data_IF_282711309216
#
_entry.id   IF_282711309216
#
_cell.length_a   1.000
_cell.length_b   1.000
_cell.length_c   1.000
_cell.angle_alpha   90.00
_cell.angle_beta   90.00
_cell.angle_gamma   90.00
#
_symmetry.space_group_name_H-M   'P 1'
#
loop_
_entity.id
_entity.type
_entity.pdbx_description
1 polymer ?
#
# COMPACT_ATOMS: atom_id res chain seq x y z
N UNK A 1 14.43 26.76 -14.75
CA UNK A 1 15.39 26.24 -13.07
C UNK A 1 16.66 26.60 -13.69
N UNK A 2 17.92 27.83 -13.38
CA UNK A 2 19.14 28.07 -13.62
C UNK A 2 19.77 27.09 -12.75
N UNK A 3 21.05 26.34 -13.07
CA UNK A 3 21.62 25.38 -12.83
C UNK A 3 22.20 25.36 -11.09
N UNK A 4 21.69 25.80 -10.81
CA UNK A 4 22.11 26.25 -9.39
C UNK A 4 20.92 26.71 -8.03
N UNK A 5 19.57 26.11 -8.23
CA UNK A 5 18.61 26.48 -7.11
C UNK A 5 18.80 24.99 -6.96
N UNK A 6 19.24 24.79 -5.29
CA UNK A 6 18.94 23.67 -4.37
C UNK A 6 17.50 22.92 -4.14
N UNK A 7 17.91 21.59 -4.68
CA UNK A 7 16.62 20.90 -4.81
C UNK A 7 15.45 20.96 -3.46
N UNK A 8 14.44 21.50 -3.57
CA UNK A 8 13.51 21.86 -2.54
C UNK A 8 12.15 20.65 -2.63
N UNK A 9 11.71 19.97 -1.72
CA UNK A 9 10.89 19.09 -1.29
C UNK A 9 9.76 19.66 -0.01
N UNK A 10 8.81 19.67 -0.43
CA UNK A 10 7.56 19.64 0.68
C UNK A 10 7.45 18.73 0.88
N UNK A 11 7.29 17.92 1.99
CA UNK A 11 6.97 16.27 2.57
C UNK A 11 5.70 16.68 3.36
N UNK A 12 4.62 16.29 2.81
CA UNK A 12 3.02 16.77 2.92
C UNK A 12 2.90 14.71 4.16
N UNK A 13 2.90 15.28 5.13
CA UNK A 13 2.74 14.75 6.27
C UNK A 13 1.35 14.80 7.47
N UNK A 14 0.78 13.95 7.93
CA UNK A 14 -0.50 14.37 8.69
C UNK A 14 -1.98 13.94 8.21
N UNK A 15 -2.92 14.63 7.78
CA UNK A 15 -4.20 14.71 7.56
C UNK A 15 -4.92 14.00 8.78
N UNK A 16 -6.10 13.98 8.28
CA UNK A 16 -7.33 13.22 9.01
C UNK A 16 -7.28 11.79 9.29
N UNK A 17 -6.52 10.76 8.57
CA UNK A 17 -6.80 9.70 8.95
C UNK A 17 -6.48 8.91 10.26
N UNK A 18 -6.73 7.93 10.64
CA UNK A 18 -6.65 7.46 11.74
C UNK A 18 -4.94 7.12 11.39
N UNK A 19 -4.06 7.01 10.86
CA UNK A 19 -3.10 6.83 10.60
C UNK A 19 -2.22 8.26 10.77
N UNK A 20 -2.65 8.86 10.95
CA UNK A 20 -2.12 10.57 11.32
C UNK A 20 -0.36 10.15 11.65
N UNK A 21 -0.85 9.69 12.94
CA UNK A 21 0.64 9.43 13.92
C UNK A 21 1.94 8.87 13.18
N UNK A 22 1.37 7.68 12.09
CA UNK A 22 2.26 7.21 11.25
C UNK A 22 2.70 8.14 10.58
N UNK A 23 2.04 8.60 9.33
CA UNK A 23 1.77 9.49 8.64
C UNK A 23 3.28 10.87 9.10
N UNK A 24 2.75 10.87 9.94
CA UNK A 24 3.89 11.93 10.76
C UNK A 24 5.49 11.86 10.73
N UNK A 25 5.11 10.67 12.10
CA UNK A 25 6.64 9.78 11.76
C UNK A 25 7.33 9.62 10.44
N UNK A 26 6.67 8.83 9.48
CA UNK A 26 7.05 8.50 8.53
C UNK A 26 7.83 9.80 8.00
N UNK A 27 7.30 10.76 7.94
CA UNK A 27 7.55 12.28 7.07
C UNK A 27 8.59 13.06 7.85
N UNK A 28 8.37 12.89 8.79
CA UNK A 28 10.31 13.44 9.52
C UNK A 28 11.34 12.79 9.02
N UNK A 29 11.24 11.43 9.02
CA UNK A 29 12.51 10.22 8.35
C UNK A 29 12.32 10.82 6.91
N UNK A 30 11.45 11.22 6.06
CA UNK A 30 11.73 11.53 4.96
C UNK A 30 12.19 12.48 5.11
N UNK A 31 12.00 13.92 5.49
CA UNK A 31 12.33 15.26 5.21
C UNK A 31 13.68 14.81 6.43
N UNK A 32 14.14 13.90 7.15
CA UNK A 32 15.23 14.02 7.87
C UNK A 32 16.10 13.84 7.07
N UNK A 33 15.74 12.55 6.49
CA UNK A 33 16.98 11.68 5.45
C UNK A 33 17.19 12.40 3.84
N UNK A 34 16.16 13.20 3.61
CA UNK A 34 16.55 13.98 1.93
C UNK A 34 17.50 15.32 2.59
N UNK A 35 17.28 15.80 4.40
CA UNK A 35 18.32 16.94 4.55
C UNK A 35 19.49 16.80 4.62
N UNK A 36 19.76 15.37 5.36
CA UNK A 36 20.74 14.78 5.17
C UNK A 36 22.17 14.21 3.88
N UNK A 37 21.20 14.40 2.79
CA UNK A 37 22.32 14.46 2.00
C UNK A 37 22.05 15.89 0.87
N UNK A 38 21.60 17.29 1.72
CA UNK A 38 21.85 18.36 1.19
C UNK A 38 20.49 18.57 -0.09
N UNK A 39 19.32 17.93 0.28
CA UNK A 39 18.18 18.78 -0.22
C UNK A 39 17.45 19.22 1.09
N UNK A 40 16.93 20.30 0.54
CA UNK A 40 15.87 21.48 1.40
C UNK A 40 14.46 20.70 1.26
N UNK A 41 14.45 20.43 2.17
CA UNK A 41 13.06 19.31 2.73
C UNK A 41 12.09 20.17 3.75
N UNK A 42 11.10 20.50 3.84
CA UNK A 42 10.28 21.17 4.73
C UNK A 42 8.13 19.88 4.96
N UNK A 43 8.50 19.80 6.14
CA UNK A 43 7.58 19.04 6.58
C UNK A 43 6.11 19.89 6.41
N UNK A 44 5.02 19.40 6.24
CA UNK A 44 3.83 20.33 5.98
C UNK A 44 2.77 19.51 6.55
N UNK A 45 1.69 19.83 6.96
CA UNK A 45 0.38 19.37 7.14
C UNK A 45 -0.35 19.57 5.84
N UNK A 46 -1.35 18.40 5.07
CA UNK A 46 -2.31 19.40 4.35
C UNK A 46 -3.90 20.19 5.12
N UNK A 47 -3.88 20.59 4.48
CA UNK A 47 -5.02 22.02 5.37
C UNK A 47 -5.34 22.42 4.12
N UNK A 48 -6.27 23.66 4.55
CA UNK A 48 -7.23 24.23 3.53
C UNK A 48 -6.59 25.45 2.30
N UNK A 49 -4.99 26.04 3.01
CA UNK A 49 -4.09 26.88 2.70
C UNK A 49 -2.98 25.79 1.61
N UNK A 50 -3.01 24.40 1.62
CA UNK A 50 -2.26 23.77 0.88
C UNK A 50 -2.48 24.28 -0.48
N UNK A 51 -3.37 24.33 -1.43
CA UNK A 51 -3.26 24.50 -2.75
C UNK A 51 -2.82 25.98 -2.82
N UNK A 52 -3.51 27.02 -1.94
CA UNK A 52 -3.03 28.01 -2.20
C UNK A 52 -1.08 28.65 -2.61
N UNK A 53 -0.51 27.70 -1.04
CA UNK A 53 1.02 27.75 -1.10
C UNK A 53 1.55 27.13 -1.91
N UNK A 54 0.92 25.89 -2.95
CA UNK A 54 1.62 25.11 -4.00
C UNK A 54 1.56 26.49 -5.26
N UNK A 55 0.50 26.96 -5.52
CA UNK A 55 0.35 27.72 -6.71
C UNK A 55 0.78 29.35 -6.40
N UNK A 56 0.98 29.63 -4.77
CA UNK A 56 1.79 30.76 -4.68
C UNK A 56 3.47 30.77 -4.40
N UNK A 57 3.97 29.62 -4.30
CA UNK A 57 5.11 29.11 -3.72
C UNK A 57 5.23 28.05 -4.20
N UNK A 58 5.52 27.48 -5.14
CA UNK A 58 5.61 26.07 -5.64
C UNK A 58 6.90 25.68 -4.87
N UNK A 59 6.97 24.05 -4.91
CA UNK A 59 8.15 23.83 -4.33
C UNK A 59 8.55 22.82 -5.54
N UNK A 60 10.09 22.04 -5.28
CA UNK A 60 10.53 21.67 -6.71
C UNK A 60 9.40 20.34 -6.82
N UNK A 61 9.80 19.94 -5.85
CA UNK A 61 9.04 18.40 -5.62
C UNK A 61 7.88 18.77 -4.36
N UNK A 62 7.01 18.07 -4.66
CA UNK A 62 5.94 17.53 -3.55
C UNK A 62 6.46 15.92 -3.52
N UNK A 63 6.70 15.34 -1.89
CA UNK A 63 6.52 14.13 -1.50
C UNK A 63 5.05 13.65 -0.53
N UNK A 64 3.89 12.95 -1.36
CA UNK A 64 2.69 12.81 -0.10
C UNK A 64 3.73 11.20 0.62
N UNK A 65 3.49 11.66 2.03
CA UNK A 65 3.55 10.64 3.00
C UNK A 65 2.66 10.64 3.98
N UNK A 66 1.25 10.35 3.00
CA UNK A 66 -0.15 10.48 3.85
C UNK A 66 -1.00 9.06 3.49
N UNK A 67 -0.83 8.41 4.78
CA UNK A 67 -1.70 7.32 4.56
C UNK A 67 -3.21 6.70 5.16
N UNK A 68 -3.77 6.01 4.46
CA UNK A 68 -4.83 5.53 4.37
C UNK A 68 -5.60 6.58 3.38
N UNK A 69 -7.06 6.52 3.51
CA UNK A 69 -7.88 7.79 1.99
C UNK A 69 -7.74 8.95 1.83
N UNK A 70 -6.75 9.76 2.59
CA UNK A 70 -5.78 10.71 2.80
C UNK A 70 -5.44 10.87 1.78
N UNK A 71 -4.59 10.02 1.07
CA UNK A 71 -3.42 10.19 0.22
C UNK A 71 -3.40 8.91 -0.19
N UNK A 72 -4.11 7.77 -0.40
CA UNK A 72 -3.65 6.45 -1.01
C UNK A 72 -5.01 6.32 -2.33
N UNK A 73 -6.65 7.01 -1.86
CA UNK A 73 -7.24 6.60 -2.83
C UNK A 73 -6.94 7.71 -3.99
N UNK A 74 -5.97 8.48 -4.20
CA UNK A 74 -5.70 8.84 -5.26
C UNK A 74 -6.54 10.42 -5.68
N UNK A 75 -6.83 10.95 -4.40
CA UNK A 75 -7.75 12.44 -4.73
C UNK A 75 -6.96 13.19 -4.66
N UNK A 76 -5.79 13.35 -3.10
CA UNK A 76 -4.73 14.28 -3.28
C UNK A 76 -3.96 14.59 -4.46
N UNK A 77 -3.74 13.56 -5.07
CA UNK A 77 -2.59 12.74 -5.96
C UNK A 77 -2.97 13.46 -7.44
N UNK A 78 -4.35 13.40 -7.48
CA UNK A 78 -4.71 14.52 -8.36
C UNK A 78 -5.23 15.92 -8.67
N UNK A 79 -5.36 16.24 -7.24
CA UNK A 79 -4.93 17.70 -7.43
C UNK A 79 -3.68 17.94 -7.09
N UNK A 80 -2.67 17.29 -7.01
CA UNK A 80 -1.45 18.14 -7.61
C UNK A 80 -1.29 17.58 -8.70
N UNK A 81 -1.80 16.61 -9.79
CA UNK A 81 -1.63 16.60 -11.28
C UNK A 81 -2.37 17.63 -11.94
N UNK A 82 -3.31 18.39 -11.33
CA UNK A 82 -4.08 19.24 -11.68
C UNK A 82 -3.12 20.48 -11.73
N UNK A 83 -2.92 20.71 -10.16
CA UNK A 83 -1.86 21.73 -10.16
C UNK A 83 -0.80 22.24 -10.73
N UNK A 84 -0.24 21.14 -11.86
CA UNK A 84 0.41 20.99 -12.55
C UNK A 84 2.54 21.11 -11.68
N UNK A 85 2.03 20.44 -10.13
CA UNK A 85 3.20 20.35 -9.13
C UNK A 85 3.87 18.45 -9.50
N UNK A 86 4.90 18.29 -10.01
CA UNK A 86 5.67 17.19 -9.60
C UNK A 86 5.62 16.67 -7.96
N UNK A 87 5.95 15.20 -8.32
CA UNK A 87 5.48 14.46 -6.91
C UNK A 87 6.34 13.48 -6.84
N UNK A 88 6.58 12.94 -5.72
CA UNK A 88 7.28 11.47 -5.19
C UNK A 88 6.02 10.32 -5.33
N UNK A 89 5.83 9.36 -5.79
CA UNK A 89 4.91 8.43 -5.69
C UNK A 89 4.40 7.81 -7.20
N UNK A 90 3.25 7.59 -7.22
CA UNK A 90 2.18 7.24 -8.43
C UNK A 90 1.67 8.07 -8.65
N UNK A 91 0.59 7.81 -10.18
CA UNK A 91 0.02 8.82 -10.45
C UNK A 91 -1.64 8.78 -9.70
N UNK A 92 -2.25 9.67 -9.93
CA UNK A 92 -3.97 9.51 -8.94
C UNK A 92 -4.75 8.24 -9.67
N UNK A 93 -4.44 7.96 -10.75
CA UNK A 93 -5.03 6.99 -11.72
C UNK A 93 -4.60 5.58 -10.94
N UNK A 94 -3.07 4.83 -10.90
CA UNK A 94 -2.51 3.84 -10.47
C UNK A 94 -2.78 3.95 -8.79
N UNK A 95 -3.01 5.00 -8.04
CA UNK A 95 -3.55 5.10 -6.77
C UNK A 95 -5.12 4.84 -6.53
N UNK A 96 -5.99 4.87 -7.36
CA UNK A 96 -7.13 4.34 -7.91
C UNK A 96 -7.08 3.10 -7.68
N UNK A 97 -6.13 2.11 -8.49
CA UNK A 97 -6.44 1.52 -8.93
C UNK A 97 -5.67 0.13 -8.05
N UNK A 98 -4.95 0.99 -7.13
CA UNK A 98 -4.47 -0.01 -6.41
C UNK A 98 -5.57 -0.05 -4.79
N UNK A 99 -6.15 1.24 -4.53
CA UNK A 99 -6.77 1.09 -3.15
C UNK A 99 -8.06 0.03 -3.43
N UNK A 100 -8.23 0.22 -4.20
CA UNK A 100 -9.82 -1.04 -4.54
C UNK A 100 -9.30 -2.16 -4.96
N UNK A 101 -9.09 -3.02 -4.02
CA UNK A 101 -8.77 -4.69 -3.94
C UNK A 101 -9.11 -5.12 -4.86
N UNK A 102 -10.41 -5.15 -4.87
CA UNK A 102 -11.46 -5.91 -5.75
C UNK A 102 -10.44 -5.60 -7.76
N UNK A 103 -10.11 -4.40 -7.73
CA UNK A 103 -9.65 -4.07 -9.25
C UNK A 103 -8.34 -4.65 -8.98
N UNK A 104 -7.17 -4.37 -8.20
CA UNK A 104 -6.46 -4.38 -8.25
C UNK A 104 -5.92 -5.96 -7.83
N UNK A 105 -6.92 -6.94 -8.02
CA UNK A 105 -7.30 -8.35 -8.09
C UNK A 105 -7.45 -8.79 -9.12
N UNK A 106 -8.15 -8.04 -9.71
CA UNK A 106 -8.41 -8.39 -11.45
C UNK A 106 -7.46 -8.06 -12.19
N UNK A 107 -6.83 -7.34 -12.36
CA UNK A 107 -5.59 -6.90 -12.92
C UNK A 107 -4.28 -7.67 -12.45
N UNK A 108 -4.32 -8.33 -10.91
CA UNK A 108 -3.03 -8.95 -11.20
C UNK A 108 -3.86 -10.56 -11.76
N UNK A 109 -5.14 -11.15 -11.81
CA UNK A 109 -5.25 -12.03 -12.40
C UNK A 109 -4.54 -11.40 -14.06
N UNK A 110 -5.05 -10.69 -14.72
CA UNK A 110 -5.24 -10.45 -15.88
C UNK A 110 -3.73 -10.60 -16.04
N UNK A 111 -2.63 -10.15 -15.30
CA UNK A 111 -1.17 -10.13 -15.32
C UNK A 111 -0.70 -11.65 -15.39
N UNK A 112 -2.06 -12.31 -15.03
CA UNK A 112 -1.14 -14.18 -14.80
C UNK A 112 -0.56 -14.32 -13.56
N UNK A 113 -0.92 -13.32 -12.33
CA UNK A 113 -0.68 -13.58 -10.81
C UNK A 113 -1.74 -15.01 -10.00
N UNK A 114 -1.45 -15.40 -9.04
CA UNK A 114 -2.52 -15.99 -8.60
C UNK A 114 -3.03 -15.30 -7.33
N UNK A 115 -4.41 -15.05 -7.20
CA UNK A 115 -4.81 -14.25 -6.02
C UNK A 115 -6.17 -15.16 -5.29
N UNK A 116 -6.31 -14.95 -4.19
CA UNK A 116 -7.72 -15.70 -3.60
C UNK A 116 -8.97 -15.73 -4.28
N UNK A 117 -9.63 -16.40 -4.24
CA UNK A 117 -10.49 -16.06 -5.10
C UNK A 117 -11.97 -15.73 -4.16
N UNK A 118 -12.66 -14.83 -4.77
CA UNK A 118 -13.48 -13.68 -3.73
C UNK A 118 -14.07 -13.50 -4.47
N UNK A 119 -15.64 -12.89 -3.68
CA UNK A 119 -16.93 -12.24 -3.83
C UNK A 119 -16.29 -10.61 -3.49
N UNK A 120 -17.21 -9.77 -4.12
CA UNK A 120 -17.02 -8.11 -3.97
C UNK A 120 -18.89 -8.03 -3.09
N UNK A 121 -19.12 -7.50 -2.30
CA UNK A 121 -20.51 -7.54 -2.12
C UNK A 121 -20.75 -6.31 -1.49
N UNK A 122 -21.29 -4.78 -2.09
CA UNK A 122 -22.07 -3.92 -1.46
C UNK A 122 -22.82 -4.16 -0.57
N UNK A 123 -23.35 -3.46 0.52
CA UNK A 123 -24.31 -3.34 1.84
C UNK A 123 -25.72 -3.48 1.19
N UNK A 124 -26.05 -2.72 -0.02
CA UNK A 124 -27.03 -2.52 -0.53
C UNK A 124 -27.64 -3.91 -1.28
N UNK A 125 -26.82 -4.72 -1.63
CA UNK A 125 -27.28 -6.40 -2.21
C UNK A 125 -28.39 -6.68 -1.17
N UNK A 126 -27.83 -6.60 0.46
CA UNK A 126 -28.24 -7.63 1.18
C UNK A 126 -29.37 -6.99 1.55
N UNK A 127 -29.96 -5.39 1.53
CA UNK A 127 -31.11 -5.02 1.70
C UNK A 127 -32.25 -4.39 0.55
N UNK A 128 -31.27 -5.13 -0.93
CA UNK A 128 -32.35 -5.36 -1.90
C UNK A 128 -32.64 -7.17 -1.85
N UNK A 129 -32.31 -8.14 -1.87
CA UNK A 129 -32.17 -9.60 -2.15
C UNK A 129 -32.26 -10.05 -0.78
N UNK A 130 -31.70 -9.94 0.24
CA UNK A 130 -32.30 -10.66 1.65
C UNK A 130 -30.78 -11.52 1.47
N UNK A 131 -30.81 -10.88 3.08
CA UNK A 131 -28.85 -11.56 3.53
C UNK A 131 -29.13 -12.80 3.44
N UNK A 132 -30.34 -14.07 3.72
CA UNK A 132 -29.99 -15.49 3.80
C UNK A 132 -29.80 -16.07 2.40
N UNK A 133 -30.17 -15.66 1.11
CA UNK A 133 -30.16 -16.05 -0.22
C UNK A 133 -29.07 -15.42 -0.68
N UNK A 134 -28.21 -14.21 -0.09
CA UNK A 134 -27.50 -13.68 -0.62
C UNK A 134 -25.93 -14.56 -0.05
N UNK A 135 -25.92 -14.91 1.44
CA UNK A 135 -24.65 -15.85 2.23
C UNK A 135 -25.19 -17.12 1.82
N UNK A 136 -26.15 -17.82 1.28
CA UNK A 136 -26.05 -19.03 0.81
C UNK A 136 -25.23 -19.11 -0.33
N UNK A 137 -25.55 -18.31 -1.77
CA UNK A 137 -24.64 -18.28 -2.88
C UNK A 137 -23.21 -17.93 -2.93
N UNK A 138 -23.03 -17.31 -1.68
CA UNK A 138 -21.30 -17.14 -1.18
C UNK A 138 -20.89 -18.32 -1.06
N UNK A 139 -21.51 -18.67 0.18
CA UNK A 139 -20.50 -20.07 1.17
C UNK A 139 -20.17 -21.47 -0.11
N UNK A 140 -21.74 -21.06 -1.07
CA UNK A 140 -21.47 -22.16 -2.15
C UNK A 140 -20.25 -21.69 -3.39
N UNK A 141 -19.85 -20.63 -3.51
CA UNK A 141 -18.95 -20.52 -4.79
C UNK A 141 -18.21 -20.18 -3.61
N UNK A 142 -17.38 -19.62 -2.71
CA UNK A 142 -16.33 -19.45 -1.90
C UNK A 142 -16.74 -20.09 -0.75
N UNK A 143 -15.85 -21.35 -0.05
CA UNK A 143 -16.10 -22.15 0.74
C UNK A 143 -15.38 -21.53 1.92
N UNK A 144 -15.68 -21.78 3.30
CA UNK A 144 -14.56 -21.42 4.20
C UNK A 144 -13.54 -22.28 4.33
N UNK A 145 -12.45 -21.66 4.92
CA UNK A 145 -12.06 -20.41 5.90
C UNK A 145 -12.35 -19.23 5.31
N UNK A 146 -12.59 -18.28 5.14
CA UNK A 146 -12.83 -16.65 4.61
C UNK A 146 -11.67 -15.35 5.64
N UNK A 147 -11.42 -14.89 4.82
CA UNK A 147 -10.82 -13.71 4.95
C UNK A 147 -11.38 -12.21 4.47
N UNK A 148 -12.40 -11.81 5.34
CA UNK A 148 -13.56 -10.68 5.21
C UNK A 148 -12.82 -9.46 5.34
N UNK A 149 -13.09 -8.58 4.31
CA UNK A 149 -12.46 -7.26 4.56
C UNK A 149 -13.14 -6.16 4.00
N UNK A 150 -13.01 -4.66 4.13
CA UNK A 150 -13.64 -3.64 3.78
C UNK A 150 -12.35 -3.58 2.18
N UNK A 151 -13.60 -3.68 0.81
CA UNK A 151 -13.00 -3.66 -0.50
C UNK A 151 -11.92 -2.37 -0.54
N UNK A 152 -12.02 -1.65 -0.05
CA UNK A 152 -11.15 -0.29 0.49
C UNK A 152 -10.28 -0.07 1.37
N UNK A 153 -9.56 0.39 2.02
CA UNK A 153 -8.92 0.45 2.98
C UNK A 153 -7.64 -0.49 3.90
N UNK A 154 -6.86 0.30 4.28
CA UNK A 154 -5.32 0.34 5.00
C UNK A 154 -5.70 -0.70 6.08
N UNK A 155 -4.13 -0.90 7.13
CA UNK A 155 -3.83 -1.31 8.31
C UNK A 155 -4.62 -2.34 8.75
N UNK A 156 -5.36 -3.23 7.71
CA UNK A 156 -5.73 -4.36 8.66
C UNK A 156 -7.23 -4.15 8.89
N UNK A 157 -7.78 -2.78 9.08
CA UNK A 157 -9.10 -2.57 9.47
C UNK A 157 -10.22 -3.18 9.07
N UNK A 158 -11.11 -3.43 9.96
CA UNK A 158 -12.18 -3.92 9.39
C UNK A 158 -12.15 -5.57 8.77
N UNK A 159 -10.80 -6.21 8.86
CA UNK A 159 -10.53 -7.77 8.28
C UNK A 159 -10.67 -8.99 9.21
N UNK A 160 -11.36 -9.67 9.05
CA UNK A 160 -11.64 -10.81 9.82
C UNK A 160 -11.63 -11.89 9.44
N UNK A 161 -10.89 -13.08 10.38
CA UNK A 161 -10.53 -14.42 9.47
C UNK A 161 -11.68 -15.31 9.99
N UNK A 162 -12.60 -16.14 9.22
CA UNK A 162 -13.96 -16.73 9.51
C UNK A 162 -13.51 -17.98 9.10
N UNK A 163 -13.75 -19.09 9.84
CA UNK A 163 -13.37 -20.00 10.04
C UNK A 163 -14.51 -21.00 9.77
N UNK A 164 -15.76 -20.88 10.43
CA UNK A 164 -17.15 -21.22 10.52
C UNK A 164 -18.27 -20.13 9.19
N UNK A 165 -19.02 -20.72 8.19
CA UNK A 165 -19.88 -19.54 7.47
C UNK A 165 -20.59 -19.40 8.29
N UNK A 166 -20.89 -19.79 9.73
CA UNK A 166 -21.83 -19.36 10.53
C UNK A 166 -21.86 -17.74 10.79
N UNK A 167 -20.29 -17.63 11.32
CA UNK A 167 -19.72 -16.49 11.26
C UNK A 167 -19.31 -14.98 10.58
N UNK A 168 -19.79 -15.63 9.06
CA UNK A 168 -19.80 -14.41 8.01
C UNK A 168 -20.54 -13.45 7.96
N UNK A 169 -21.95 -13.44 8.37
CA UNK A 169 -22.97 -12.11 8.32
C UNK A 169 -22.01 -10.97 9.64
N UNK A 170 -21.57 -11.73 10.63
CA UNK A 170 -21.10 -11.14 11.90
C UNK A 170 -19.58 -9.72 11.39
N UNK A 171 -18.77 -10.91 10.46
CA UNK A 171 -17.60 -10.50 9.64
C UNK A 171 -18.02 -9.44 8.25
N UNK A 172 -19.15 -9.54 8.09
CA UNK A 172 -19.69 -8.58 7.15
C UNK A 172 -20.00 -7.22 7.71
N UNK A 173 -20.90 -7.51 8.68
CA UNK A 173 -21.16 -6.10 9.69
C UNK A 173 -19.86 -5.74 9.76
N UNK A 174 -19.22 -5.69 10.06
CA UNK A 174 -17.45 -5.25 10.86
C UNK A 174 -17.35 -4.46 9.87
N UNK A 175 -16.89 -5.61 8.40
CA UNK A 175 -16.54 -4.67 7.48
C UNK A 175 -16.96 -3.88 6.37
N UNK A 176 -18.48 -3.48 6.95
CA UNK A 176 -19.22 -2.15 6.72
C UNK A 176 -18.69 -1.57 7.39
N UNK A 177 -18.53 -1.28 8.44
CA UNK A 177 -18.00 -0.19 9.70
C UNK A 177 -17.28 0.72 8.76
N UNK A 178 -16.37 0.23 8.13
CA UNK A 178 -15.09 1.09 7.23
C UNK A 178 -15.49 0.90 5.90
N UNK A 179 -16.27 0.94 5.61
CA UNK A 179 -16.64 1.08 3.70
C UNK A 179 -18.17 0.51 3.53
N UNK A 180 -18.77 0.73 2.32
CA UNK A 180 -20.05 -0.03 2.09
C UNK A 180 -19.75 -1.19 1.03
N UNK A 181 -18.50 -1.62 0.93
CA UNK A 181 -18.63 -3.01 0.31
C UNK A 181 -17.46 -3.90 0.74
N UNK A 182 -17.69 -5.26 1.22
CA UNK A 182 -17.14 -6.17 1.70
C UNK A 182 -16.54 -6.96 0.75
N UNK A 183 -15.31 -7.69 0.70
CA UNK A 183 -14.81 -8.15 0.01
C UNK A 183 -14.45 -9.63 0.64
N UNK A 184 -14.69 -10.84 0.46
CA UNK A 184 -14.63 -11.82 0.78
C UNK A 184 -14.32 -12.85 -0.22
N UNK A 185 -12.66 -13.31 0.72
CA UNK A 185 -11.43 -13.89 0.21
C UNK A 185 -11.87 -15.31 0.24
N UNK A 186 -11.35 -16.23 0.11
CA UNK A 186 -10.71 -17.62 0.29
C UNK A 186 -9.47 -17.36 1.26
N UNK A 187 -9.40 -17.86 2.56
CA UNK A 187 -8.37 -18.00 3.44
C UNK A 187 -7.01 -18.55 2.52
N UNK A 188 -5.79 -18.49 2.10
CA UNK A 188 -4.58 -18.72 1.94
C UNK A 188 -3.73 -19.01 3.08
N UNK A 189 -3.44 -20.31 3.53
CA UNK A 189 -2.53 -20.36 4.44
C UNK A 189 -1.21 -20.29 3.65
N UNK A 190 -0.28 -19.97 4.34
CA UNK A 190 1.17 -19.96 3.86
C UNK A 190 1.91 -18.91 5.35
N UNK A 191 3.21 -18.33 4.38
CA UNK A 191 3.61 -17.70 5.16
C UNK A 191 3.81 -16.21 4.25
N UNK A 192 3.56 -15.18 5.60
CA UNK A 192 2.95 -13.53 4.78
C UNK A 192 4.47 -13.27 4.61
N UNK A 193 3.96 -12.13 3.58
CA UNK A 193 5.34 -11.72 2.84
C UNK A 193 5.12 -10.34 2.62
N UNK A 194 5.82 -9.07 2.58
CA UNK A 194 5.99 -7.87 2.28
C UNK A 194 7.12 -7.77 1.85
N UNK A 195 6.34 -7.37 0.32
CA UNK A 195 7.85 -6.81 -0.61
C UNK A 195 7.79 -5.55 -1.08
N UNK A 196 9.01 -4.56 -1.24
CA UNK A 196 8.82 -3.20 -1.61
C UNK A 196 9.43 -3.44 -2.88
N UNK A 197 8.74 -2.52 -4.05
CA UNK A 197 9.30 -2.45 -5.25
C UNK A 197 9.39 -1.01 -5.41
N UNK A 198 10.88 -0.49 -5.82
CA UNK A 198 11.39 0.94 -6.11
C UNK A 198 11.62 0.74 -7.33
N UNK A 199 11.21 2.32 -8.47
CA UNK A 199 11.42 2.39 -9.64
C UNK A 199 12.12 4.04 -9.75
N UNK A 200 13.66 3.73 -9.85
CA UNK A 200 14.52 5.00 -9.73
C UNK A 200 14.30 5.54 -11.03
N UNK A 201 13.83 4.72 -12.28
CA UNK A 201 13.77 5.15 -13.90
C UNK A 201 14.82 4.45 -14.69
N UNK A 202 14.97 3.51 -14.13
CA UNK A 202 16.25 1.95 -14.57
C UNK A 202 14.82 0.99 -15.05
N UNK A 203 13.95 1.16 -14.11
CA UNK A 203 13.35 0.12 -14.15
C UNK A 203 12.67 -0.41 -13.07
N UNK A 204 11.94 -1.39 -12.62
CA UNK A 204 11.07 -1.60 -11.45
C UNK A 204 11.89 -2.70 -10.87
N UNK A 205 12.59 -2.78 -9.54
CA UNK A 205 13.29 -3.69 -8.99
C UNK A 205 12.56 -3.70 -7.46
N UNK A 206 12.26 -4.93 -7.12
CA UNK A 206 12.21 -5.49 -5.93
C UNK A 206 13.34 -6.01 -4.79
N UNK A 207 12.90 -5.31 -3.82
CA UNK A 207 13.62 -5.38 -2.56
C UNK A 207 13.92 -6.58 -1.76
N UNK A 208 14.51 -7.17 -1.20
CA UNK A 208 14.54 -8.11 -0.01
C UNK A 208 13.32 -8.37 0.90
N UNK A 209 12.48 -9.18 0.21
CA UNK A 209 10.89 -9.74 1.12
C UNK A 209 11.21 -9.74 2.74
N UNK A 210 10.06 -9.37 3.14
CA UNK A 210 10.13 -9.23 4.92
C UNK A 210 9.13 -10.23 5.03
N UNK A 211 9.20 -11.75 5.62
CA UNK A 211 8.52 -12.54 6.46
C UNK A 211 7.32 -11.57 8.18
N UNK A 212 6.48 -11.83 7.93
CA UNK A 212 5.83 -11.03 8.72
C UNK A 212 5.40 -12.54 9.79
N UNK A 213 5.57 -12.41 10.73
CA UNK A 213 5.06 -13.69 12.03
C UNK A 213 4.56 -13.21 13.16
N UNK A 214 3.30 -12.96 13.23
CA UNK A 214 2.46 -12.42 14.33
C UNK A 214 2.22 -13.23 15.51
N UNK A 215 2.20 -13.04 16.37
CA UNK A 215 1.89 -13.91 17.88
C UNK A 215 0.71 -14.57 17.83
N UNK A 216 -0.50 -13.86 17.37
CA UNK A 216 -1.59 -14.09 17.45
C UNK A 216 -1.99 -15.21 16.25
N UNK A 217 -1.18 -15.32 15.13
CA UNK A 217 -1.48 -15.96 13.56
C UNK A 217 -2.33 -15.04 12.90
N UNK A 218 -2.39 -13.77 12.81
CA UNK A 218 -3.41 -12.72 12.38
C UNK A 218 -2.69 -11.73 12.20
N UNK A 219 -2.07 -10.99 11.46
CA UNK A 219 -1.21 -9.43 11.12
C UNK A 219 -2.63 -8.67 10.93
N UNK A 220 -3.58 -8.51 12.02
CA UNK A 220 -4.11 -7.64 12.38
C UNK A 220 -3.86 -6.18 12.28
N UNK A 221 -4.70 -5.52 12.97
CA UNK A 221 -4.31 -3.71 13.44
C UNK A 221 -3.75 -4.00 14.24
N UNK A 222 -3.99 -4.56 15.93
CA UNK A 222 -3.65 -4.53 16.86
C UNK A 222 -1.84 -5.04 16.55
N UNK A 223 -1.61 -6.20 15.75
CA UNK A 223 -0.45 -6.87 15.67
C UNK A 223 0.53 -6.07 14.85
N UNK A 224 -0.04 -5.11 14.06
CA UNK A 224 0.69 -3.93 13.31
C UNK A 224 1.27 -3.04 13.92
N UNK A 225 0.18 -2.37 15.15
CA UNK A 225 0.75 -1.03 16.04
C UNK A 225 1.47 -1.13 17.03
N UNK A 226 1.18 -2.56 17.56
CA UNK A 226 1.36 -2.92 18.97
C UNK A 226 2.74 -3.67 19.30
N UNK A 227 4.09 -2.95 19.99
CA UNK A 227 5.36 -3.40 19.74
C UNK A 227 5.38 -4.81 20.57
N UNK A 228 6.27 -6.16 19.75
CA UNK A 228 6.46 -7.18 19.93
C UNK A 228 5.11 -8.22 19.45
N UNK A 229 4.18 -8.00 19.41
CA UNK A 229 3.18 -8.85 19.22
C UNK A 229 3.42 -9.53 17.09
N UNK A 230 4.50 -8.71 16.49
CA UNK A 230 4.62 -9.69 15.44
C UNK A 230 6.69 -9.39 15.34
N UNK A 231 6.90 -10.79 14.87
CA UNK A 231 8.24 -10.20 14.33
C UNK A 231 8.40 -10.46 12.76
N UNK A 232 9.73 -9.49 12.32
CA UNK A 232 10.22 -9.62 10.91
C UNK A 232 11.07 -10.18 10.67
N UNK A 233 11.53 -10.89 9.68
CA UNK A 233 12.38 -11.54 8.97
C UNK A 233 12.62 -10.96 7.41
N UNK A 234 14.08 -10.32 7.87
CA UNK A 234 14.46 -9.88 5.98
C UNK A 234 15.79 -10.02 6.07
N UNK A 235 15.66 -10.89 5.12
CA UNK A 235 15.28 -11.34 3.97
C UNK A 235 13.91 -12.44 4.86
N UNK A 236 13.52 -12.45 4.14
CA UNK A 236 12.33 -13.91 4.27
C UNK A 236 12.84 -15.42 4.46
N UNK A 237 12.30 -16.11 5.73
CA UNK A 237 12.72 -17.26 5.56
C UNK A 237 12.11 -18.43 4.75
N UNK A 238 12.02 -17.92 3.54
CA UNK A 238 11.15 -19.00 2.04
C UNK A 238 12.40 -19.69 1.12
N UNK A 239 12.29 -20.66 0.35
CA UNK A 239 13.18 -21.15 -0.61
C UNK A 239 13.65 -19.84 -1.44
N UNK A 240 15.03 -20.09 -2.13
CA UNK A 240 15.43 -19.30 -3.49
C UNK A 240 14.24 -19.08 -4.47
N UNK A 241 13.83 -19.85 -4.38
CA UNK A 241 13.00 -20.41 -5.91
C UNK A 241 11.70 -19.57 -5.30
N UNK A 242 11.34 -19.96 -4.06
CA UNK A 242 10.12 -18.51 -3.74
C UNK A 242 9.93 -17.49 -3.42
N UNK A 243 11.40 -17.04 -3.30
CA UNK A 243 11.90 -15.96 -3.26
C UNK A 243 11.74 -14.76 -4.48
N UNK A 244 12.62 -15.54 -5.47
CA UNK A 244 12.84 -14.90 -7.03
C UNK A 244 11.28 -15.23 -7.34
N UNK A 245 10.08 -16.29 -7.28
CA UNK A 245 8.70 -15.91 -7.86
C UNK A 245 7.74 -14.67 -6.99
N UNK A 246 8.31 -14.63 -5.41
CA UNK A 246 7.75 -13.13 -5.04
C UNK A 246 8.29 -12.05 -5.20
N UNK A 247 9.60 -11.98 -6.05
CA UNK A 247 10.14 -10.81 -6.15
C UNK A 247 9.62 -10.74 -7.74
N UNK A 248 9.29 -11.74 -8.56
CA UNK A 248 8.52 -11.24 -9.86
C UNK A 248 7.18 -11.06 -9.84
N UNK A 249 6.30 -11.79 -9.16
CA UNK A 249 5.23 -11.48 -8.94
C UNK A 249 4.86 -9.71 -8.82
N UNK A 250 5.77 -9.12 -7.62
CA UNK A 250 5.48 -8.27 -6.64
C UNK A 250 5.84 -6.77 -8.23
N UNK A 251 7.33 -7.20 -8.83
CA UNK A 251 7.41 -6.23 -10.25
C UNK A 251 6.38 -6.26 -11.05
N UNK A 252 6.07 -7.45 -11.21
CA UNK A 252 4.21 -7.44 -12.07
C UNK A 252 3.11 -6.96 -12.13
N UNK A 253 2.80 -6.76 -10.62
CA UNK A 253 1.66 -6.30 -10.39
C UNK A 253 1.83 -4.55 -10.36
N UNK A 254 3.17 -4.12 -9.66
CA UNK A 254 3.52 -2.90 -10.09
C UNK A 254 3.65 -2.75 -11.02
N UNK A 255 3.80 -3.10 -12.37
CA UNK A 255 4.09 -2.80 -13.60
C UNK A 255 1.87 -2.97 -14.25
N UNK A 256 1.39 -3.79 -13.66
CA UNK A 256 0.28 -3.86 -14.04
C UNK A 256 -0.63 -2.90 -13.65
N UNK A 257 -0.22 -2.66 -12.54
CA UNK A 257 -0.68 -1.43 -12.52
C UNK A 257 -0.81 0.22 -12.16
N UNK A 258 0.11 0.26 -13.53
CA UNK A 258 1.34 1.37 -13.81
C UNK A 258 1.57 2.41 -12.36
N UNK A 259 2.24 1.20 -11.58
CA UNK A 259 2.46 2.21 -10.27
C UNK A 259 3.76 2.75 -10.93
N UNK A 260 4.39 3.72 -10.29
CA UNK A 260 5.51 4.64 -9.85
C UNK A 260 6.36 4.49 -9.32
N UNK A 261 7.07 5.52 -8.65
CA UNK A 261 8.52 5.31 -7.79
C UNK A 261 8.61 3.84 -6.61
N UNK A 262 7.38 3.65 -6.18
CA UNK A 262 7.70 3.34 -5.04
C UNK A 262 6.46 2.03 -4.78
N UNK A 263 6.29 1.30 -4.93
CA UNK A 263 4.97 0.44 -3.75
C UNK A 263 5.73 -0.95 -2.58
N UNK A 264 4.27 -1.36 -1.83
CA UNK A 264 4.78 -2.66 -1.02
C UNK A 264 3.82 -3.22 -1.84
N UNK A 265 3.65 -4.56 -1.99
CA UNK A 265 3.25 -6.14 -2.24
C UNK A 265 3.19 -6.83 -0.86
N UNK A 266 1.82 -7.08 -0.81
CA UNK A 266 1.60 -7.95 0.27
C UNK A 266 1.40 -9.28 -0.52
N UNK A 267 1.78 -10.60 -0.08
CA UNK A 267 1.96 -11.96 -0.23
C UNK A 267 1.38 -12.90 0.28
N UNK A 268 0.87 -14.07 0.37
CA UNK A 268 1.02 -15.29 1.03
C UNK A 268 1.85 -15.87 -0.12
N UNK A 269 2.54 -16.95 0.84
CA UNK A 269 3.38 -18.01 0.53
C UNK A 269 2.82 -19.20 1.12
N UNK A 270 2.22 -19.62 -0.46
CA UNK A 270 1.74 -21.44 0.08
C UNK A 270 2.43 -22.15 0.51
N UNK A 271 2.46 -23.03 0.46
CA UNK A 271 3.68 -24.75 1.14
C UNK A 271 4.32 -25.14 0.17
N UNK A 272 3.64 -24.88 -1.35
CA UNK A 272 4.49 -25.10 -2.70
C UNK A 272 5.98 -24.22 -3.16
N UNK A 273 5.56 -22.86 -1.93
CA UNK A 273 6.24 -21.85 -2.98
C UNK A 273 5.40 -20.92 -3.63
N UNK A 274 4.31 -20.87 -4.04
CA UNK A 274 3.59 -20.35 -5.29
C UNK A 274 3.34 -19.09 -4.45
N UNK A 275 3.37 -17.74 -4.94
CA UNK A 275 2.96 -16.43 -4.37
C UNK A 275 1.73 -16.52 -5.09
N UNK A 276 0.55 -15.61 -3.97
CA UNK A 276 -0.59 -15.57 -3.62
C UNK A 276 -1.00 -14.20 -2.91
N UNK A 277 -1.12 -13.05 -4.66
CA UNK A 277 -0.99 -11.66 -4.44
C UNK A 277 -2.60 -11.16 -3.33
N UNK A 278 -2.31 -10.24 -2.36
CA UNK A 278 -3.27 -9.67 -1.69
C UNK A 278 -4.03 -8.32 -1.91
N UNK A 279 -2.76 -7.86 -2.32
CA UNK A 279 -2.84 -5.97 -2.13
C UNK A 279 -1.40 -5.14 -2.40
N UNK A 280 -1.81 -4.33 -2.76
CA UNK A 280 -0.43 -3.53 -2.99
C UNK A 280 -0.91 -2.03 -2.45
N UNK A 281 0.06 -1.66 -2.04
CA UNK A 281 0.30 0.04 -1.16
C UNK A 281 1.27 0.72 -2.15
N UNK A 282 0.54 1.82 -2.24
CA UNK A 282 1.49 3.05 -3.06
C UNK A 282 2.39 4.23 -2.34
N UNK A 283 1.87 3.92 -1.12
CA UNK A 283 2.42 5.09 -0.14
C UNK A 283 2.61 4.13 1.00
N UNK A 284 3.57 3.23 1.09
CA UNK A 284 3.84 2.69 2.21
C UNK A 284 4.56 3.44 3.65
N UNK A 285 4.09 2.62 4.51
CA UNK A 285 5.07 3.43 5.87
C UNK A 285 6.54 3.28 5.64
N UNK A 286 6.90 4.55 6.20
CA UNK A 286 8.43 4.54 6.00
C UNK A 286 9.05 4.93 7.41
N UNK A 287 8.50 4.53 8.64
CA UNK A 287 8.47 4.72 10.26
C UNK A 287 9.94 3.78 9.95
N UNK A 288 10.67 3.29 11.58
CA UNK A 288 11.96 2.64 11.52
C UNK A 288 11.12 1.46 11.87
N UNK A 289 9.67 0.39 12.06
CA UNK A 289 9.11 -0.51 12.14
C UNK A 289 8.39 -0.72 11.01
N UNK A 290 8.10 0.08 10.27
CA UNK A 290 7.61 -0.25 8.44
C UNK A 290 8.23 -1.12 8.38
N UNK A 291 7.88 -1.94 7.08
CA UNK A 291 8.36 -2.89 5.99
C UNK A 291 9.34 -2.63 4.85
N UNK A 292 8.66 -1.33 4.32
CA UNK A 292 10.06 -1.19 3.03
C UNK A 292 10.93 -0.72 3.70
N UNK A 293 11.25 0.18 4.90
CA UNK A 293 12.83 0.81 5.63
C UNK A 293 13.32 -0.46 5.60
N UNK A 294 12.90 -1.70 6.24
CA UNK A 294 13.50 -3.09 6.55
C UNK A 294 13.99 -3.71 5.31
N UNK A 295 13.15 -3.79 3.99
CA UNK A 295 13.61 -4.63 3.02
C UNK A 295 15.01 -3.60 2.35
N UNK A 296 14.79 -2.10 2.70
CA UNK A 296 15.57 -1.17 2.21
C UNK A 296 17.21 -1.40 3.12
N UNK A 297 17.12 -1.86 4.09
CA UNK A 297 18.07 -1.68 5.14
C UNK A 297 19.10 -3.20 5.16
N UNK A 298 17.85 -4.30 4.03
CA UNK A 298 18.77 -5.60 4.33
C UNK A 298 19.45 -5.52 2.57
N UNK A 299 18.60 -4.34 1.62
CA UNK A 299 19.58 -4.36 0.48
C UNK A 299 20.76 -3.18 0.48
N UNK A 300 20.98 -2.33 1.94
CA UNK A 300 22.13 -2.06 2.44
C UNK A 300 22.01 -0.96 1.62
N UNK A 301 20.44 -0.07 1.13
CA UNK A 301 20.35 1.50 0.66
C UNK A 301 20.91 1.93 1.18
N UNK A 302 21.43 3.63 1.02
CA UNK A 302 21.54 4.73 1.40
C UNK A 302 20.15 5.06 2.03
N UNK A 303 19.65 5.48 2.59
CA UNK A 303 17.93 6.17 2.42
C UNK A 303 17.90 7.65 1.63
N UNK A 304 18.93 8.30 2.36
CA UNK A 304 18.71 9.84 1.96
C UNK A 304 19.42 9.87 0.48
N UNK A 305 20.25 8.99 -0.23
CA UNK A 305 20.72 9.40 -1.38
C UNK A 305 19.55 9.07 -2.16
N UNK A 306 18.75 7.83 -1.71
CA UNK A 306 17.30 7.22 -3.01
C UNK A 306 16.69 8.33 -2.78
N UNK A 307 16.08 8.62 -1.77
CA UNK A 307 15.34 9.31 -1.53
C UNK A 307 15.39 10.73 -2.34
N UNK A 308 16.60 11.27 -2.57
CA UNK A 308 17.36 12.21 -3.26
C UNK A 308 16.98 12.13 -4.79
N UNK A 309 17.37 11.13 -5.30
CA UNK A 309 17.09 10.22 -6.74
C UNK A 309 15.42 9.87 -6.66
N UNK A 310 14.45 9.93 -6.00
CA UNK A 310 13.55 10.07 -5.79
C UNK A 310 12.73 11.11 -6.68
N UNK A 311 13.22 11.66 -5.55
CA UNK A 311 12.38 13.57 -5.96
C UNK A 311 13.12 14.20 -7.17
N UNK A 312 14.39 13.89 -7.76
CA UNK A 312 15.44 14.14 -8.68
C UNK A 312 14.54 13.56 -10.27
N UNK A 313 14.06 11.93 -9.94
CA UNK A 313 13.24 11.52 -11.01
C UNK A 313 11.42 11.81 -11.16
N UNK A 314 11.11 12.16 -10.07
CA UNK A 314 9.72 13.14 -9.72
C UNK A 314 9.79 14.27 -10.66
N UNK A 315 11.11 15.30 -10.98
CA UNK A 315 11.09 16.41 -11.97
C UNK A 315 11.16 16.32 -13.26
N UNK A 316 11.44 14.86 -13.49
CA UNK A 316 11.60 14.36 -15.14
C UNK A 316 10.94 14.16 -15.42
N UNK A 317 9.73 13.40 -14.70
CA UNK A 317 8.43 12.75 -14.96
C UNK A 317 7.45 13.60 -16.26
N UNK A 318 7.07 13.25 -17.15
CA UNK A 318 6.28 13.82 -18.05
C UNK A 318 4.97 13.82 -16.93
N UNK A 319 4.19 15.44 -17.08
CA UNK A 319 2.42 15.50 -16.57
C UNK A 319 1.87 14.44 -17.51
N UNK A 320 1.26 13.68 -16.76
CA UNK A 320 0.01 12.82 -17.13
C UNK A 320 -0.82 13.71 -17.91
N UNK A 321 -0.82 13.22 -18.79
CA UNK A 321 -2.25 13.86 -20.12
C UNK A 321 -3.59 13.14 -19.86
#
# INVERSE_FOLDING_TARGET
MTAHDPLSVVVLAGGISHERDVSLRSGRRVADALRSVGVEATLRDPDATLLDFLRETPPAVVWPVLHGASGEDGALLGLLELAGVPYVGSSARSARLAWDKPTAKALAEAAGLRTPRSITLPKDTFRELGAAAVLRLVTEAVPAPYAVKPARGGSAQGVTIVRDAEALPRAMVDAYTYGDVALIEQLVEGTEIAIGVLDTGAGPEALPATEIVPTSGVYGYEARYNAGLTRFYTPARISPEAAAAVADAAVRIHVALGIGQISRVDIIVDADGSPWFLEVNVIPGLTETSLLPQGLAAAGVEVGELYRRLAEAALGAPSSD
#
